data_IF_419248823319
#
_entry.id   IF_419248823319
#
_cell.length_a   1.000
_cell.length_b   1.000
_cell.length_c   1.000
_cell.angle_alpha   90.00
_cell.angle_beta   90.00
_cell.angle_gamma   90.00
#
_symmetry.space_group_name_H-M   'P 1'
#
loop_
_entity.id
_entity.type
_entity.pdbx_description
1 polymer ?
#
# COMPACT_ATOMS: atom_id res chain seq x y z
N UNK A 1 21.59 -24.93 -7.62
CA UNK A 1 21.09 -24.96 -6.07
C UNK A 1 19.52 -24.32 -6.85
N UNK A 2 18.51 -24.87 -6.29
CA UNK A 2 16.84 -23.76 -6.50
C UNK A 2 17.21 -23.09 -5.35
N UNK A 3 17.19 -21.97 -4.94
CA UNK A 3 16.89 -21.57 -3.45
C UNK A 3 15.57 -21.17 -3.59
N UNK A 4 14.59 -21.90 -2.72
CA UNK A 4 12.84 -21.60 -2.73
C UNK A 4 12.83 -20.57 -2.13
N UNK A 5 12.29 -19.84 -2.26
CA UNK A 5 11.46 -18.39 -1.92
C UNK A 5 11.05 -18.58 -0.39
N UNK A 6 11.37 -18.16 0.69
CA UNK A 6 11.07 -18.14 1.78
C UNK A 6 10.42 -16.85 2.59
N UNK A 7 9.77 -16.60 3.22
CA UNK A 7 8.81 -15.52 3.34
C UNK A 7 8.52 -15.61 5.10
N UNK A 8 8.53 -14.39 5.69
CA UNK A 8 8.10 -14.10 7.02
C UNK A 8 6.91 -14.35 7.46
N UNK A 9 6.43 -14.16 8.95
CA UNK A 9 5.12 -13.47 8.53
C UNK A 9 4.13 -12.19 8.40
N UNK A 10 3.26 -12.67 8.45
CA UNK A 10 2.31 -11.10 7.53
C UNK A 10 2.86 -10.37 8.49
N UNK A 11 2.79 -8.31 8.23
CA UNK A 11 3.45 -7.58 9.03
C UNK A 11 2.05 -6.71 8.80
N UNK A 12 1.53 -6.63 7.75
CA UNK A 12 0.31 -5.68 7.56
C UNK A 12 -1.30 -6.33 8.78
N UNK A 13 -1.63 -6.15 9.64
CA UNK A 13 -2.99 -6.46 10.30
C UNK A 13 -3.44 -5.81 9.59
N UNK A 14 -5.06 -6.38 9.43
CA UNK A 14 -5.98 -6.41 8.80
C UNK A 14 -5.88 -6.03 6.83
N UNK A 15 -4.93 -6.47 6.71
CA UNK A 15 -4.84 -6.12 4.92
C UNK A 15 -5.45 -6.40 4.11
N UNK A 16 -6.44 -7.88 4.45
CA UNK A 16 -7.00 -8.67 3.84
C UNK A 16 -8.35 -9.53 4.31
N UNK A 17 -9.52 -9.27 4.52
CA UNK A 17 -10.07 -7.90 3.94
C UNK A 17 -9.34 -6.54 4.47
N UNK A 18 -9.28 -5.45 3.73
CA UNK A 18 -9.03 -4.37 4.61
C UNK A 18 -9.87 -3.91 5.25
N UNK A 19 -9.43 -3.66 6.77
CA UNK A 19 -10.13 -3.02 7.72
C UNK A 19 -9.89 -1.92 8.46
N UNK A 20 -10.01 -0.98 9.19
CA UNK A 20 -9.35 0.17 9.51
C UNK A 20 -8.11 0.08 11.00
N UNK A 21 -8.64 -1.06 11.20
CA UNK A 21 -7.67 -1.24 12.76
C UNK A 21 -6.36 -2.00 12.32
N UNK A 22 -5.17 -1.21 12.70
CA UNK A 22 -4.05 -1.20 12.32
C UNK A 22 -3.21 -0.32 11.68
N UNK A 23 -4.21 0.44 10.37
CA UNK A 23 -4.55 1.47 9.59
C UNK A 23 -3.81 2.81 10.09
N UNK A 24 -3.19 3.99 9.87
CA UNK A 24 -3.13 5.38 10.18
C UNK A 24 -3.40 5.84 8.89
N UNK A 25 -4.10 7.06 9.18
CA UNK A 25 -4.91 8.04 7.71
C UNK A 25 -4.45 9.42 8.33
N UNK A 26 -3.28 9.95 7.07
CA UNK A 26 -3.14 11.44 7.44
C UNK A 26 -3.60 12.23 6.25
N UNK A 27 -4.13 13.20 6.56
CA UNK A 27 -4.39 14.25 5.64
C UNK A 27 -5.71 13.75 4.49
N UNK A 28 -6.55 13.44 5.52
CA UNK A 28 -7.54 13.53 5.07
C UNK A 28 -8.54 14.90 5.08
N UNK A 29 -9.52 15.16 4.07
CA UNK A 29 -10.30 16.15 4.37
C UNK A 29 -11.99 16.10 3.18
N UNK A 30 -12.35 17.04 2.72
CA UNK A 30 -13.20 16.88 2.21
C UNK A 30 -13.43 16.57 0.80
N UNK A 31 -11.98 16.27 0.27
CA UNK A 31 -11.74 16.05 -1.04
C UNK A 31 -10.71 14.61 -1.32
N UNK A 32 -9.91 14.94 -0.20
CA UNK A 32 -8.86 13.92 0.65
C UNK A 32 -9.36 12.71 1.52
N UNK A 33 -9.74 11.25 0.93
CA UNK A 33 -10.79 10.33 1.30
C UNK A 33 -10.08 8.94 1.71
N UNK A 34 -9.79 8.40 2.34
CA UNK A 34 -9.02 7.56 2.58
C UNK A 34 -10.20 6.36 3.58
N UNK A 35 -11.44 6.19 3.15
CA UNK A 35 -12.30 5.28 3.98
C UNK A 35 -12.23 3.76 3.99
N UNK A 36 -12.53 3.20 4.74
CA UNK A 36 -12.44 1.67 5.27
C UNK A 36 -13.86 0.95 5.78
N UNK A 37 -14.29 0.43 4.32
CA UNK A 37 -16.02 -0.25 4.81
C UNK A 37 -15.95 -1.47 3.73
N UNK A 38 -16.65 -2.28 4.40
CA UNK A 38 -17.11 -3.47 3.45
C UNK A 38 -15.87 -4.50 3.05
N UNK A 39 -14.44 -4.50 3.94
CA UNK A 39 -13.66 -4.96 3.51
C UNK A 39 -12.49 -4.52 2.06
N UNK A 40 -12.78 -3.04 2.10
CA UNK A 40 -12.12 -2.33 1.12
C UNK A 40 -11.84 -1.01 1.88
N UNK A 41 -10.77 -0.93 0.84
CA UNK A 41 -9.89 0.87 1.45
C UNK A 41 -10.49 1.58 0.31
N UNK A 42 -11.22 2.43 0.16
CA UNK A 42 -11.38 3.83 -0.81
C UNK A 42 -10.39 4.64 -0.88
N UNK A 43 -9.32 4.73 -1.33
CA UNK A 43 -8.64 6.24 -1.33
C UNK A 43 -8.51 7.04 -2.78
N UNK A 44 -9.24 8.46 -2.34
CA UNK A 44 -9.50 9.62 -2.85
C UNK A 44 -8.95 10.69 -2.76
N UNK A 45 -8.00 11.11 -3.91
CA UNK A 45 -7.82 12.51 -3.63
C UNK A 45 -7.62 12.72 -5.27
N UNK A 46 -8.33 14.46 -4.49
CA UNK A 46 -8.56 15.57 -6.25
C UNK A 46 -7.42 16.53 -6.39
N UNK A 47 -6.32 16.85 -5.68
CA UNK A 47 -5.07 17.79 -5.84
C UNK A 47 -4.35 17.24 -4.95
N UNK A 48 -2.97 17.61 -5.46
CA UNK A 48 -1.62 17.39 -4.51
C UNK A 48 -1.32 17.58 -3.35
N UNK A 49 -2.61 18.35 -2.42
CA UNK A 49 -2.52 18.81 -1.03
C UNK A 49 -3.86 19.53 -0.46
N UNK A 50 -3.67 18.49 0.76
CA UNK A 50 -3.14 17.64 1.95
C UNK A 50 -2.62 16.62 1.16
N UNK A 51 -1.41 16.18 1.32
CA UNK A 51 -0.76 14.47 1.11
C UNK A 51 -1.68 14.22 2.14
N UNK A 52 -2.35 12.91 1.11
CA UNK A 52 -3.18 12.03 1.85
C UNK A 52 -2.37 10.49 1.54
N UNK A 53 -2.76 10.04 3.10
CA UNK A 53 -1.86 9.02 3.05
C UNK A 53 -2.66 7.99 4.01
N UNK A 54 -1.84 6.38 3.80
CA UNK A 54 -2.78 5.62 4.29
C UNK A 54 -1.31 4.59 4.93
N UNK A 55 -1.40 4.57 6.07
CA UNK A 55 0.29 3.77 6.50
C UNK A 55 0.30 2.58 7.34
N UNK A 56 1.09 1.97 7.51
CA UNK A 56 1.47 1.26 9.10
C UNK A 56 3.29 1.07 9.07
N UNK A 57 3.58 1.52 10.37
CA UNK A 57 4.97 1.20 10.61
C UNK A 57 5.60 -0.03 11.02
N UNK A 58 5.33 -0.94 9.98
CA UNK A 58 5.80 -2.30 10.04
C UNK A 58 7.36 -2.74 9.51
N UNK A 59 7.74 -1.62 8.74
CA UNK A 59 9.25 -2.13 7.87
C UNK A 59 10.68 -1.90 8.68
N UNK A 60 11.68 -2.36 8.33
CA UNK A 60 12.89 -2.14 8.72
C UNK A 60 13.83 -1.85 7.84
N UNK A 61 14.04 -0.67 7.84
CA UNK A 61 14.77 -0.09 6.78
C UNK A 61 16.36 -1.24 6.37
N UNK A 62 16.85 -1.18 4.82
CA UNK A 62 17.37 -2.31 4.43
C UNK A 62 16.89 -3.82 4.24
N UNK A 63 15.78 -4.23 4.94
CA UNK A 63 15.35 -5.45 4.58
C UNK A 63 14.82 -5.55 3.45
N UNK A 64 14.13 -6.22 2.93
CA UNK A 64 13.45 -6.61 1.07
C UNK A 64 12.32 -7.22 2.04
N UNK A 65 11.30 -6.52 1.07
CA UNK A 65 9.70 -7.02 1.60
C UNK A 65 9.28 -7.65 0.40
N UNK A 66 8.54 -8.61 0.11
CA UNK A 66 7.49 -9.10 -0.70
C UNK A 66 6.25 -8.53 -0.28
N UNK A 67 5.55 -7.34 -1.20
CA UNK A 67 4.47 -6.66 -1.42
C UNK A 67 2.90 -7.34 -2.12
N UNK A 68 2.47 -7.85 -1.59
CA UNK A 68 1.04 -7.82 -2.84
C UNK A 68 -0.41 -6.93 -2.43
N UNK A 69 -0.40 -6.30 -3.14
CA UNK A 69 -1.66 -5.36 -3.39
C UNK A 69 -2.88 -5.91 -4.17
N UNK A 70 -4.10 -5.81 -4.17
CA UNK A 70 -5.58 -6.21 -4.53
C UNK A 70 -6.19 -5.04 -4.33
N UNK A 71 -6.46 -4.87 -6.25
CA UNK A 71 -7.54 -3.33 -6.54
C UNK A 71 -8.12 -3.89 -6.77
N UNK A 72 -9.49 -3.72 -6.37
CA UNK A 72 -10.87 -4.24 -6.33
C UNK A 72 -11.49 -3.31 -7.86
N UNK A 73 -11.44 -2.03 -7.54
CA UNK A 73 -12.11 -1.17 -9.06
C UNK A 73 -11.10 0.32 -8.81
N UNK A 74 -10.65 0.80 -10.25
CA UNK A 74 -10.32 2.16 -10.13
C UNK A 74 -11.12 3.22 -10.83
N UNK A 75 -11.37 4.25 -10.60
CA UNK A 75 -11.85 5.29 -11.53
C UNK A 75 -11.18 6.12 -12.40
N UNK A 76 -9.83 6.47 -11.58
CA UNK A 76 -9.16 7.64 -12.27
C UNK A 76 -7.73 7.44 -11.11
N UNK A 77 -6.61 7.61 -11.73
CA UNK A 77 -5.23 8.32 -11.10
C UNK A 77 -4.26 6.90 -10.93
N UNK A 78 -3.32 6.89 -10.31
CA UNK A 78 -2.10 5.76 -9.80
C UNK A 78 -1.99 6.07 -8.17
N UNK A 79 -1.55 5.23 -7.41
CA UNK A 79 -0.92 4.99 -5.97
C UNK A 79 0.38 4.83 -5.95
N UNK A 80 1.17 4.91 -5.15
CA UNK A 80 2.21 4.52 -4.99
C UNK A 80 3.02 4.48 -3.91
N UNK A 81 3.63 4.02 -3.16
CA UNK A 81 4.63 3.85 -1.93
C UNK A 81 5.83 4.52 -2.05
N UNK A 82 6.26 5.19 -1.01
CA UNK A 82 7.21 5.90 -0.78
C UNK A 82 8.56 4.86 -0.03
N UNK A 83 8.40 3.59 0.46
CA UNK A 83 8.47 2.89 0.83
C UNK A 83 9.86 2.54 0.87
N UNK A 84 10.64 2.70 -0.64
CA UNK A 84 12.11 2.34 -1.00
C UNK A 84 12.83 3.80 -0.28
N UNK A 85 12.25 4.29 0.15
CA UNK A 85 13.19 5.87 0.40
C UNK A 85 12.75 6.95 -1.12
N UNK A 86 12.01 6.42 -1.80
CA UNK A 86 12.22 6.79 -3.43
C UNK A 86 10.40 6.67 -3.83
N UNK A 87 10.25 7.23 -4.74
CA UNK A 87 8.35 7.11 -5.51
C UNK A 87 8.36 5.53 -5.82
N UNK A 88 7.91 4.89 -5.75
CA UNK A 88 7.38 2.95 -5.97
C UNK A 88 6.33 3.41 -7.06
N UNK A 89 5.83 3.30 -8.06
CA UNK A 89 4.55 3.27 -8.53
C UNK A 89 3.89 2.05 -8.42
N UNK A 90 2.58 1.98 -7.30
CA UNK A 90 1.30 0.56 -7.69
C UNK A 90 1.25 0.59 -8.74
N UNK A 91 0.76 -0.84 -8.64
CA UNK A 91 -0.60 -1.11 -9.88
C UNK A 91 -1.99 -0.21 -9.65
N UNK A 92 -2.32 -0.30 -11.16
CA UNK A 92 -3.48 1.08 -11.57
C UNK A 92 -4.77 0.38 -11.75
N UNK A 93 -4.67 -0.51 -12.34
CA UNK A 93 -5.94 -1.83 -12.93
C UNK A 93 -6.52 -2.03 -11.50
N UNK A 94 -7.63 -2.68 -11.40
CA UNK A 94 -8.20 -4.38 -10.69
C UNK A 94 -7.21 -5.42 -11.23
N UNK A 95 -7.01 -6.00 -10.01
CA UNK A 95 -6.29 -6.89 -10.02
C UNK A 95 -5.50 -7.59 -8.64
N UNK A 96 -4.35 -8.68 -9.08
CA UNK A 96 -3.58 -8.51 -7.90
C UNK A 96 -2.26 -9.02 -8.54
N UNK A 97 -1.30 -7.86 -7.64
CA UNK A 97 -0.11 -7.51 -7.78
C UNK A 97 1.24 -7.84 -6.71
N UNK A 98 2.36 -8.21 -7.25
CA UNK A 98 3.46 -8.83 -5.99
C UNK A 98 4.46 -8.09 -6.70
N UNK A 99 4.95 -7.42 -5.93
CA UNK A 99 6.10 -6.70 -5.55
C UNK A 99 7.32 -7.03 -4.68
N UNK A 100 8.39 -6.94 -5.16
CA UNK A 100 9.77 -7.18 -4.11
C UNK A 100 10.40 -5.97 -4.11
N UNK A 101 10.37 -5.34 -2.81
CA UNK A 101 11.09 -3.98 -2.63
C UNK A 101 11.93 -3.78 -1.44
N UNK A 102 12.81 -3.10 -1.65
CA UNK A 102 13.83 -2.94 -0.40
C UNK A 102 12.98 -1.83 0.51
N UNK A 103 13.08 -2.20 1.72
CA UNK A 103 12.55 -0.98 2.07
C UNK A 103 13.89 0.72 2.84
N UNK A 104 13.34 1.39 2.26
CA UNK A 104 14.38 2.83 2.43
C UNK A 104 13.73 3.68 3.89
N UNK A 105 12.45 3.26 4.21
CA UNK A 105 11.84 3.98 5.65
C UNK A 105 10.96 2.93 6.03
N UNK A 106 10.88 2.99 7.61
CA UNK A 106 10.04 2.41 8.39
C UNK A 106 8.74 2.19 8.51
N UNK A 107 8.09 2.68 7.34
CA UNK A 107 6.68 2.34 7.26
C UNK A 107 6.49 2.01 5.47
N UNK A 108 5.27 1.25 5.80
CA UNK A 108 4.40 0.86 4.31
C UNK A 108 3.50 1.89 4.50
N UNK A 109 3.37 3.09 3.23
CA UNK A 109 2.49 3.49 3.07
C UNK A 109 1.77 3.77 1.28
N UNK A 110 0.52 3.93 1.43
CA UNK A 110 -0.28 4.18 0.22
C UNK A 110 -0.30 5.75 0.16
N UNK A 111 0.30 6.09 -1.09
CA UNK A 111 -0.20 7.75 -1.56
C UNK A 111 0.05 8.04 -2.89
N UNK A 112 -0.53 9.52 -3.53
CA UNK A 112 -1.53 9.02 -4.60
C UNK A 112 0.09 9.75 -5.51
N UNK A 113 0.48 9.18 -6.64
CA UNK A 113 0.73 8.73 -7.74
C UNK A 113 0.61 9.65 -8.84
N UNK A 114 -0.73 10.66 -8.91
CA UNK A 114 -1.26 11.44 -10.02
C UNK A 114 -2.14 12.49 -9.25
N UNK A 115 -2.06 13.85 -9.94
CA UNK A 115 -2.84 14.73 -9.16
C UNK A 115 -4.43 14.28 -8.80
N UNK A 116 -5.03 13.50 -9.88
CA UNK A 116 -6.44 12.64 -9.17
C UNK A 116 -6.27 11.86 -9.28
N UNK A 117 -6.93 10.96 -8.36
CA UNK A 117 -6.93 9.25 -7.76
C UNK A 117 -7.90 9.06 -7.16
N UNK A 118 -8.62 8.10 -7.90
CA UNK A 118 -9.81 6.91 -7.15
C UNK A 118 -9.73 5.83 -7.76
N UNK A 119 -9.34 4.81 -6.15
CA UNK A 119 -9.37 3.57 -6.07
C UNK A 119 -9.90 3.22 -4.83
N UNK A 120 -9.88 1.69 -5.47
CA UNK A 120 -10.52 0.64 -4.28
C UNK A 120 -10.03 -0.27 -4.29
N UNK A 121 -8.77 -0.84 -2.59
CA UNK A 121 -7.97 -2.03 -2.47
C UNK A 121 -8.76 -3.14 -1.74
N UNK A 122 -8.96 -4.20 -1.81
CA UNK A 122 -9.70 -4.56 -0.86
C UNK A 122 -8.61 -5.55 -0.26
N UNK A 123 -7.10 -5.67 -0.73
CA UNK A 123 -6.15 -6.60 0.05
C UNK A 123 -4.38 -6.11 -0.12
N UNK A 124 -4.54 -6.16 1.15
CA UNK A 124 -2.60 -5.51 1.05
C UNK A 124 -2.23 -6.74 2.01
N UNK A 125 -1.08 -7.30 1.87
CA UNK A 125 0.07 -8.21 2.74
C UNK A 125 1.60 -7.38 2.26
N UNK A 126 2.00 -7.75 3.41
CA UNK A 126 3.88 -7.51 3.18
C UNK A 126 3.85 -8.45 4.51
N UNK A 127 5.11 -8.99 3.60
CA UNK A 127 5.87 -10.31 4.05
C UNK A 127 7.32 -9.68 4.07
N UNK A 128 8.59 -10.08 4.85
CA UNK A 128 10.33 -9.76 4.85
C UNK A 128 10.48 -10.97 3.99
N UNK A 129 11.02 -10.71 2.82
CA UNK A 129 11.76 -12.00 2.08
C UNK A 129 13.27 -12.74 3.32
N UNK A 130 13.17 -13.51 3.84
CA UNK A 130 14.03 -14.37 4.20
C UNK A 130 14.93 -15.12 3.56
N UNK A 131 14.83 -15.63 2.44
CA UNK A 131 16.21 -16.34 1.29
C UNK A 131 15.11 -16.65 0.38
N UNK A 132 16.07 -15.63 -1.01
CA UNK A 132 15.20 -16.02 -1.93
C UNK A 132 16.56 -16.52 -3.08
#
# INVERSE_FOLDING_TARGET
MNSSLVLGPELIVNGSPMAAAGWSVGGNDATHIATFSGGVLRYQSDTTSPQLNVFQAVLTIGKIYQVVIGVSARVSGSIKTDMTGSTFNLATSPGSYIYRLTAGSTTFNLTRGTAGVDISIDGVSVREVISG
#
